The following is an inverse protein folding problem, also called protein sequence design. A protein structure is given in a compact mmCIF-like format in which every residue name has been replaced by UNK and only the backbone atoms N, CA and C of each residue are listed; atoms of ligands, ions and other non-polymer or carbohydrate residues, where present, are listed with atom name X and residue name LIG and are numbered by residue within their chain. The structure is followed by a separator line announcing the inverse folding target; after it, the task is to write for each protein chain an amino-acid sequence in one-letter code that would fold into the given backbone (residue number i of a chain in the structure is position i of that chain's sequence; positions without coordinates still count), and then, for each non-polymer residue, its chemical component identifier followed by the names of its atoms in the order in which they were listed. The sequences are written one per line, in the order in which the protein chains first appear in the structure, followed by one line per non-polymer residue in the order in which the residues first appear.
data_IF_948293131491
#
_entry.id   IF_948293131491
#
_cell.length_a   1.000
_cell.length_b   1.000
_cell.length_c   1.000
_cell.angle_alpha   90.00
_cell.angle_beta   90.00
_cell.angle_gamma   90.00
#
_symmetry.space_group_name_H-M   'P 1'
#
loop_
_entity.id
_entity.type
_entity.pdbx_description
1 polymer ?
#
# COMPACT_ATOMS: atom_id res chain seq x y z
N UNK A 1 -12.81 2.34 -21.26
CA UNK A 1 -12.63 3.98 -21.30
C UNK A 1 -13.03 4.42 -22.12
N UNK A 2 -13.99 4.20 -22.75
CA UNK A 2 -15.36 4.90 -24.29
C UNK A 2 -16.38 4.79 -23.67
N UNK A 3 -17.36 5.96 -24.41
CA UNK A 3 -18.56 5.73 -24.72
C UNK A 3 -19.05 6.43 -26.39
N UNK A 4 -19.57 6.13 -27.05
CA UNK A 4 -19.64 6.25 -28.41
C UNK A 4 -20.60 7.39 -29.16
N UNK A 5 -20.33 7.63 -29.91
CA UNK A 5 -20.85 9.12 -30.25
C UNK A 5 -21.98 8.43 -31.45
N UNK A 6 -23.42 8.81 -31.45
CA UNK A 6 -24.53 8.66 -32.42
C UNK A 6 -24.29 10.13 -32.89
N UNK A 7 -24.39 10.31 -33.93
CA UNK A 7 -25.11 11.68 -35.45
C UNK A 7 -25.19 10.67 -36.37
N UNK A 8 -27.01 11.22 -36.27
CA UNK A 8 -27.61 10.60 -37.54
C UNK A 8 -27.60 11.61 -38.69
N UNK A 9 -27.20 10.85 -39.87
CA UNK A 9 -27.08 11.34 -41.02
C UNK A 9 -28.23 10.53 -41.97
N UNK A 10 -29.09 10.95 -42.91
CA UNK A 10 -29.97 10.27 -43.13
C UNK A 10 -29.42 10.65 -44.42
N UNK A 11 -29.35 9.36 -45.16
CA UNK A 11 -28.92 8.99 -46.99
C UNK A 11 -30.49 8.37 -47.48
N UNK A 12 -31.15 8.22 -48.21
CA UNK A 12 -32.33 7.89 -49.29
C UNK A 12 -31.48 6.65 -50.33
N UNK A 13 -31.65 5.58 -50.58
CA UNK A 13 -32.25 5.31 -51.57
C UNK A 13 -33.17 4.48 -51.31
N UNK A 14 -33.51 3.88 -52.86
CA UNK A 14 -34.68 3.51 -53.11
C UNK A 14 -34.72 2.15 -54.24
N UNK A 15 -35.44 1.00 -53.87
CA UNK A 15 -35.99 -0.67 -55.03
C UNK A 15 -34.66 -1.73 -55.17
N UNK A 16 -34.90 -2.60 -54.79
CA UNK A 16 -34.20 -3.91 -55.05
C UNK A 16 -34.98 -5.25 -54.44
N UNK A 17 -36.28 -5.17 -55.50
CA UNK A 17 -37.22 -6.52 -54.66
C UNK A 17 -36.56 -7.90 -55.26
N UNK A 18 -36.78 -8.55 -54.18
CA UNK A 18 -36.78 -10.07 -53.85
C UNK A 18 -37.57 -10.53 -52.55
N UNK A 19 -38.41 -11.37 -53.44
CA UNK A 19 -39.44 -12.52 -52.69
C UNK A 19 -38.58 -13.64 -52.25
N UNK A 20 -38.98 -14.36 -51.37
CA UNK A 20 -39.92 -14.84 -50.78
C UNK A 20 -40.01 -15.38 -49.20
N UNK A 21 -41.25 -15.13 -48.14
CA UNK A 21 -41.90 -16.32 -47.97
C UNK A 21 -42.33 -15.99 -46.58
N UNK A 22 -43.39 -17.36 -46.11
CA UNK A 22 -43.92 -17.52 -44.45
C UNK A 22 -42.97 -16.94 -43.60
N UNK A 23 -43.96 -15.96 -42.72
CA UNK A 23 -45.36 -16.64 -41.88
C UNK A 23 -44.86 -17.78 -40.64
N UNK A 24 -45.38 -18.08 -39.35
CA UNK A 24 -46.60 -17.09 -39.19
C UNK A 24 -45.86 -16.88 -37.45
N UNK A 25 -45.90 -15.17 -37.17
CA UNK A 25 -46.95 -15.16 -36.14
C UNK A 25 -47.24 -15.91 -34.65
N UNK A 26 -46.93 -15.38 -33.77
CA UNK A 26 -47.77 -15.29 -32.90
C UNK A 26 -48.12 -13.66 -32.10
N UNK A 27 -49.28 -13.72 -31.35
CA UNK A 27 -49.50 -12.26 -30.94
C UNK A 27 -50.13 -12.06 -29.86
N UNK A 28 -50.68 -10.89 -29.49
CA UNK A 28 -52.11 -11.12 -27.98
C UNK A 28 -51.04 -10.39 -27.11
N UNK A 29 -50.82 -9.56 -26.38
CA UNK A 29 -51.62 -8.51 -26.08
C UNK A 29 -51.63 -8.79 -24.58
N UNK A 30 -50.83 -8.08 -23.84
CA UNK A 30 -51.28 -6.61 -23.02
C UNK A 30 -52.64 -6.41 -22.13
N UNK A 31 -52.07 -6.18 -20.82
CA UNK A 31 -53.02 -5.00 -20.41
C UNK A 31 -52.18 -4.36 -19.19
N UNK A 32 -52.21 -3.19 -19.28
CA UNK A 32 -52.04 -2.03 -18.23
C UNK A 32 -52.63 -1.92 -17.36
N UNK A 33 -52.69 -1.64 -16.44
CA UNK A 33 -53.52 -0.92 -15.22
C UNK A 33 -52.47 -0.13 -14.13
N UNK A 34 -52.62 1.30 -14.57
CA UNK A 34 -51.82 2.32 -13.76
C UNK A 34 -52.40 3.30 -13.27
N UNK A 35 -51.83 3.70 -11.36
CA UNK A 35 -51.93 4.99 -11.09
C UNK A 35 -50.96 4.91 -10.37
N UNK A 36 -50.20 5.95 -10.10
CA UNK A 36 -50.11 7.27 -10.19
C UNK A 36 -51.05 7.81 -8.49
N UNK A 37 -50.52 9.01 -7.56
CA UNK A 37 -49.50 9.83 -7.60
C UNK A 37 -50.07 11.16 -6.34
N UNK A 38 -49.43 10.83 -5.38
CA UNK A 38 -49.76 12.13 -4.35
C UNK A 38 -48.48 12.39 -4.27
N UNK A 39 -48.20 13.68 -4.34
CA UNK A 39 -47.01 14.77 -4.08
C UNK A 39 -47.48 15.71 -2.77
N UNK A 40 -46.45 15.87 -1.69
CA UNK A 40 -46.54 17.26 -1.48
C UNK A 40 -44.97 16.69 -0.87
N UNK A 41 -44.29 17.72 -0.40
CA UNK A 41 -44.52 19.43 -1.08
C UNK A 41 -44.10 20.51 0.48
N UNK A 42 -42.40 21.04 0.18
CA UNK A 42 -42.37 22.29 1.29
C UNK A 42 -41.76 21.42 2.21
N UNK A 43 -40.56 22.13 2.96
CA UNK A 43 -39.87 23.30 2.49
C UNK A 43 -38.46 23.65 2.86
N UNK A 44 -37.57 24.46 3.24
CA UNK A 44 -36.23 24.57 3.60
C UNK A 44 -36.84 24.94 5.14
N UNK A 45 -35.72 24.87 6.06
CA UNK A 45 -35.25 25.38 7.10
C UNK A 45 -33.52 25.26 7.32
N UNK A 46 -33.08 26.41 7.53
CA UNK A 46 -31.58 26.09 8.21
C UNK A 46 -31.40 25.91 9.55
N UNK A 47 -30.04 25.60 9.93
CA UNK A 47 -29.77 25.83 11.37
C UNK A 47 -28.22 25.09 11.55
N UNK A 48 -27.52 26.45 11.37
CA UNK A 48 -26.54 26.64 11.85
C UNK A 48 -26.78 26.84 13.22
N UNK A 49 -25.96 26.00 14.41
CA UNK A 49 -25.70 26.77 15.69
C UNK A 49 -24.40 26.72 16.22
N UNK A 50 -23.82 28.43 16.79
CA UNK A 50 -22.30 28.19 17.36
C UNK A 50 -22.39 28.11 18.45
N UNK A 51 -20.97 27.87 19.16
CA UNK A 51 -20.92 28.54 20.44
C UNK A 51 -19.17 28.54 20.53
N UNK A 52 -19.10 29.73 20.43
CA UNK A 52 -17.81 30.53 20.65
C UNK A 52 -16.71 30.17 21.86
N UNK A 53 -15.84 30.60 21.44
CA UNK A 53 -14.51 31.10 22.37
C UNK A 53 -14.76 31.93 23.29
N UNK A 54 -14.28 31.57 24.33
CA UNK A 54 -14.03 32.99 25.58
C UNK A 54 -12.52 32.09 25.77
N UNK A 55 -11.87 33.50 25.58
CA UNK A 55 -10.57 34.00 26.21
C UNK A 55 -10.90 35.23 27.23
N UNK A 56 -10.37 34.90 27.55
CA UNK A 56 -10.04 36.16 28.86
C UNK A 56 -8.29 35.95 29.54
N UNK A 57 -7.37 36.95 29.75
CA UNK A 57 -6.77 36.88 30.89
C UNK A 57 -6.84 38.02 31.98
N UNK A 58 -6.34 37.32 33.03
CA UNK A 58 -5.99 38.60 33.73
C UNK A 58 -4.66 37.87 34.19
N UNK A 59 -3.76 38.89 34.67
CA UNK A 59 -1.94 39.49 35.24
C UNK A 59 -2.96 40.24 36.79
N UNK A 60 -1.74 39.15 37.57
CA UNK A 60 -1.63 40.46 39.13
C UNK A 60 -0.53 39.02 39.50
N UNK A 61 0.49 40.69 40.45
CA UNK A 61 1.76 40.11 40.73
C UNK A 61 2.46 40.62 42.29
N UNK A 62 3.40 39.83 42.49
CA UNK A 62 4.13 40.13 43.80
C UNK A 62 3.20 39.29 44.80
N UNK A 63 4.14 38.90 46.06
CA UNK A 63 5.16 39.44 46.53
C UNK A 63 6.61 38.72 46.78
N UNK A 64 7.54 38.87 47.36
CA UNK A 64 8.80 37.89 47.82
C UNK A 64 8.55 38.16 49.38
N UNK A 65 8.96 36.81 50.02
CA UNK A 65 9.99 36.83 50.80
C UNK A 65 10.50 35.32 51.16
N UNK A 66 11.61 34.82 51.03
CA UNK A 66 12.33 34.50 52.70
C UNK A 66 12.14 33.05 52.86
N UNK A 67 12.81 31.98 52.27
CA UNK A 67 13.70 31.26 53.07
C UNK A 67 13.57 30.02 53.62
N UNK A 68 13.91 29.16 54.20
CA UNK A 68 14.02 27.65 54.94
C UNK A 68 14.38 26.52 54.09
N UNK A 69 15.72 26.22 54.08
CA UNK A 69 16.12 24.60 53.48
C UNK A 69 16.27 23.69 53.92
N UNK A 70 16.42 22.42 53.74
CA UNK A 70 16.25 20.81 53.97
C UNK A 70 16.33 19.71 52.84
N UNK A 71 17.25 19.24 52.59
CA UNK A 71 17.15 18.06 52.50
C UNK A 71 16.44 17.22 51.41
N UNK A 72 17.17 16.77 50.22
CA UNK A 72 16.39 15.26 49.38
C UNK A 72 15.26 15.77 47.95
N UNK A 73 15.34 15.04 47.69
CA UNK A 73 16.15 13.84 46.38
C UNK A 73 16.42 14.25 45.19
N UNK A 74 16.85 13.20 44.40
CA UNK A 74 17.49 13.42 42.52
C UNK A 74 16.30 12.37 41.97
N UNK A 75 15.02 13.47 41.55
CA UNK A 75 14.14 12.75 40.62
C UNK A 75 14.14 12.91 39.28
N UNK A 76 15.10 13.53 38.36
CA UNK A 76 14.76 14.07 37.12
C UNK A 76 15.52 13.02 36.19
N UNK A 77 16.44 11.55 36.25
CA UNK A 77 17.28 11.19 35.58
C UNK A 77 16.54 10.02 35.42
N UNK A 78 14.79 9.61 35.51
CA UNK A 78 14.86 8.06 35.82
C UNK A 78 13.64 7.91 33.81
N UNK A 79 13.62 9.09 33.45
CA UNK A 79 12.69 8.67 32.34
C UNK A 79 13.48 8.61 31.17
N UNK A 80 14.76 8.57 31.21
CA UNK A 80 15.62 8.68 30.26
C UNK A 80 16.04 6.58 29.90
N UNK A 81 16.37 6.24 31.62
CA UNK A 81 17.03 5.16 31.12
C UNK A 81 15.80 3.66 31.18
N UNK A 82 14.46 4.34 31.92
CA UNK A 82 13.12 3.29 31.55
C UNK A 82 13.28 2.84 30.06
N UNK A 83 13.31 4.02 28.93
CA UNK A 83 13.26 3.84 27.61
C UNK A 83 14.64 2.77 27.20
N UNK A 84 15.89 3.45 27.82
CA UNK A 84 17.04 1.90 27.09
C UNK A 84 16.81 0.64 28.20
N UNK A 85 15.81 0.49 29.70
CA UNK A 85 15.63 -0.44 29.90
C UNK A 85 14.64 -1.29 29.04
N UNK A 86 13.50 -0.71 28.75
CA UNK A 86 12.73 -1.04 27.10
C UNK A 86 13.65 -1.27 25.87
N UNK A 87 14.67 -0.94 25.68
CA UNK A 87 15.36 -1.07 24.26
C UNK A 87 16.21 -2.61 24.85
N UNK A 88 16.55 -2.76 26.01
CA UNK A 88 17.24 -3.82 26.36
C UNK A 88 16.53 -4.90 26.51
N UNK A 89 15.19 -4.77 27.14
CA UNK A 89 14.43 -5.88 27.27
C UNK A 89 13.57 -6.30 25.88
N UNK A 90 13.57 -5.43 24.55
CA UNK A 90 13.31 -6.16 23.36
C UNK A 90 14.22 -6.30 22.27
N UNK A 91 15.69 -7.09 22.63
CA UNK A 91 16.68 -7.10 22.20
C UNK A 91 17.00 -8.95 22.10
N UNK A 92 16.65 -9.25 21.21
CA UNK A 92 16.87 -11.03 21.05
C UNK A 92 18.03 -11.20 20.80
N UNK A 93 19.51 -12.46 21.44
CA UNK A 93 20.27 -12.54 20.81
C UNK A 93 20.43 -14.36 21.08
N UNK A 94 21.30 -14.36 20.32
CA UNK A 94 21.57 -15.95 19.97
C UNK A 94 23.14 -16.52 18.69
N UNK A 95 23.45 -17.46 19.02
CA UNK A 95 24.66 -17.52 18.89
C UNK A 95 24.55 -18.64 17.40
N UNK A 96 25.77 -18.59 16.15
CA UNK A 96 25.15 -18.98 15.19
C UNK A 96 26.73 -18.82 14.52
N UNK A 97 27.46 -19.96 14.33
CA UNK A 97 28.92 -20.16 13.95
C UNK A 97 30.02 -19.82 14.47
N UNK A 98 29.62 -19.92 15.73
CA UNK A 98 30.29 -19.58 17.06
C UNK A 98 29.86 -17.85 17.36
N UNK A 99 29.66 -17.42 16.77
CA UNK A 99 29.47 -16.25 16.58
C UNK A 99 28.13 -15.47 17.55
N UNK A 100 28.52 -14.55 18.00
CA UNK A 100 26.97 -13.86 18.85
C UNK A 100 26.36 -12.61 18.24
N UNK A 101 24.98 -12.82 18.00
CA UNK A 101 24.69 -12.16 16.99
C UNK A 101 23.13 -11.51 17.81
N UNK A 102 22.67 -10.32 17.65
CA UNK A 102 21.56 -9.36 18.41
C UNK A 102 20.89 -8.83 17.49
N UNK A 103 19.57 -9.01 17.63
CA UNK A 103 18.49 -7.88 16.47
C UNK A 103 17.21 -7.34 17.82
N UNK A 104 16.61 -6.24 17.75
CA UNK A 104 15.74 -5.85 17.80
C UNK A 104 14.17 -6.51 17.58
N UNK A 105 13.69 -7.27 17.95
CA UNK A 105 12.28 -7.97 17.96
C UNK A 105 11.38 -7.03 18.27
N UNK A 106 9.81 -7.63 17.47
CA UNK A 106 8.72 -6.86 17.37
C UNK A 106 8.00 -6.64 18.67
N UNK A 107 7.28 -5.69 19.03
CA UNK A 107 6.47 -6.00 20.24
C UNK A 107 5.34 -7.27 20.07
N UNK A 108 5.23 -7.60 19.47
CA UNK A 108 4.05 -8.61 18.64
C UNK A 108 4.59 -10.01 18.94
N UNK A 109 5.85 -10.22 18.73
CA UNK A 109 6.57 -11.42 18.82
C UNK A 109 7.00 -11.58 20.62
N UNK A 110 7.41 -10.88 21.24
CA UNK A 110 7.99 -10.76 22.47
C UNK A 110 6.69 -11.27 23.41
N UNK A 111 5.53 -10.22 23.09
CA UNK A 111 4.38 -10.89 23.59
C UNK A 111 3.84 -12.06 23.58
N UNK A 112 4.14 -13.16 22.47
CA UNK A 112 3.51 -13.98 21.72
C UNK A 112 4.57 -15.24 23.23
N UNK A 113 5.75 -14.84 23.09
CA UNK A 113 7.01 -15.44 23.79
C UNK A 113 7.05 -15.19 25.15
N UNK A 114 6.13 -14.65 25.66
CA UNK A 114 5.69 -14.18 27.16
C UNK A 114 4.30 -14.86 27.21
N UNK A 115 3.99 -14.89 26.51
CA UNK A 115 2.47 -15.82 26.21
C UNK A 115 1.00 -14.86 26.94
N UNK A 116 1.58 -13.63 26.40
CA UNK A 116 0.22 -12.42 26.92
C UNK A 116 -0.87 -12.71 25.20
N UNK A 117 -0.14 -13.42 24.04
CA UNK A 117 -0.62 -13.61 22.77
C UNK A 117 -0.59 -14.28 22.80
N UNK A 118 -1.37 -14.87 21.34
CA UNK A 118 -1.26 -16.26 20.92
C UNK A 118 -1.65 -16.37 19.64
N UNK A 119 -1.41 -16.84 19.10
CA UNK A 119 -1.83 -17.61 17.21
C UNK A 119 -3.31 -18.90 17.30
N UNK A 120 -4.31 -18.12 16.50
CA UNK A 120 -4.89 -19.72 16.56
C UNK A 120 -5.89 -19.72 15.71
N UNK A 121 -5.46 -21.28 14.61
CA UNK A 121 -6.64 -21.13 13.66
C UNK A 121 -8.12 -21.38 14.40
N UNK A 122 -9.00 -20.33 13.70
CA UNK A 122 -10.29 -21.55 14.06
C UNK A 122 -11.53 -21.54 13.01
N UNK A 123 -12.32 -22.36 12.78
CA UNK A 123 -13.93 -22.58 11.92
C UNK A 123 -15.06 -22.66 12.90
N UNK A 124 -16.31 -22.04 11.85
CA UNK A 124 -17.38 -23.05 12.52
C UNK A 124 -17.52 -24.41 12.77
N UNK A 125 -16.96 -24.83 13.94
CA UNK A 125 -16.91 -26.61 14.42
C UNK A 125 -18.23 -26.77 15.79
N UNK A 126 -19.15 -25.00 15.91
CA UNK A 126 -20.33 -24.97 16.38
C UNK A 126 -19.42 -25.38 18.27
N UNK A 127 -18.35 -25.23 18.29
CA UNK A 127 -17.74 -25.07 19.52
C UNK A 127 -17.72 -23.77 20.06
N UNK A 128 -18.30 -23.64 21.35
CA UNK A 128 -18.29 -22.02 21.91
C UNK A 128 -17.28 -21.12 22.19
N UNK A 129 -16.07 -21.72 22.36
CA UNK A 129 -14.34 -20.96 21.93
C UNK A 129 -14.09 -20.74 20.86
N UNK A 130 -14.41 -21.31 19.57
CA UNK A 130 -14.08 -21.23 17.89
C UNK A 130 -15.55 -20.16 17.97
N UNK A 131 -17.14 -20.35 18.71
CA UNK A 131 -17.91 -19.10 18.42
C UNK A 131 -17.61 -17.70 18.49
N UNK A 132 -16.65 -17.61 19.97
CA UNK A 132 -16.34 -16.53 20.76
C UNK A 132 -15.49 -15.64 20.16
N UNK A 133 -14.67 -16.96 19.01
CA UNK A 133 -13.49 -16.03 18.38
C UNK A 133 -13.73 -15.37 17.39
N UNK A 134 -14.92 -16.35 16.52
CA UNK A 134 -15.35 -15.96 15.12
C UNK A 134 -16.20 -14.53 15.26
N UNK A 135 -17.00 -14.88 16.37
CA UNK A 135 -17.84 -13.23 17.25
C UNK A 135 -16.97 -12.22 17.21
N UNK A 136 -15.73 -12.48 17.44
CA UNK A 136 -14.75 -11.40 18.11
C UNK A 136 -13.93 -10.97 16.19
N UNK A 137 -13.57 -11.84 15.68
CA UNK A 137 -13.25 -11.57 14.53
C UNK A 137 -14.34 -10.43 13.45
N UNK A 138 -15.50 -11.26 13.44
CA UNK A 138 -16.99 -10.45 12.63
C UNK A 138 -16.63 -8.67 12.98
N UNK A 139 -16.57 -8.82 14.35
CA UNK A 139 -16.95 -7.67 14.67
C UNK A 139 -15.93 -6.58 14.37
N UNK A 140 -14.57 -6.98 14.21
CA UNK A 140 -13.45 -6.27 14.02
C UNK A 140 -13.49 -6.19 12.19
N UNK A 141 -13.95 -6.82 11.75
CA UNK A 141 -13.98 -7.04 10.19
C UNK A 141 -14.89 -5.73 9.98
N UNK A 142 -16.30 -5.87 10.85
CA UNK A 142 -17.40 -4.98 10.38
C UNK A 142 -17.08 -3.43 10.71
N UNK A 143 -16.09 -2.89 11.49
CA UNK A 143 -15.79 -2.06 11.84
C UNK A 143 -14.09 -1.62 10.77
N UNK A 144 -13.25 -2.10 10.85
CA UNK A 144 -12.41 -1.74 9.89
C UNK A 144 -12.75 -1.82 8.62
N UNK A 145 -13.66 -2.52 7.88
CA UNK A 145 -13.87 -2.92 6.45
C UNK A 145 -15.13 -2.52 6.16
N UNK A 146 -14.94 -0.98 6.53
CA UNK A 146 -16.80 -0.42 6.48
C UNK A 146 -17.07 -0.03 5.06
N UNK A 147 -16.93 -0.94 3.79
CA UNK A 147 -17.39 -0.96 2.42
C UNK A 147 -17.95 -2.23 2.04
N UNK A 148 -17.51 -3.66 3.03
CA UNK A 148 -17.71 -4.75 2.80
C UNK A 148 -19.37 -4.59 4.05
N UNK A 149 -20.35 -5.31 3.72
CA UNK A 149 -21.50 -5.44 3.74
C UNK A 149 -21.65 -6.30 4.90
N UNK A 150 -22.29 -5.41 5.80
CA UNK A 150 -22.25 -6.53 7.57
C UNK A 150 -22.58 -7.85 7.50
N UNK A 151 -23.98 -8.54 7.12
CA UNK A 151 -23.91 -9.99 6.67
C UNK A 151 -23.21 -10.67 6.09
N UNK A 152 -22.59 -10.20 4.57
CA UNK A 152 -21.44 -10.76 3.94
C UNK A 152 -19.91 -11.37 5.14
N UNK A 153 -19.69 -10.30 5.66
CA UNK A 153 -19.00 -10.57 6.63
C UNK A 153 -18.98 -11.41 7.17
N UNK A 154 -20.82 -11.51 8.06
CA UNK A 154 -20.83 -12.43 8.64
C UNK A 154 -20.96 -14.15 8.42
N UNK A 155 -21.70 -14.03 7.18
CA UNK A 155 -21.73 -15.32 6.56
C UNK A 155 -20.66 -15.83 6.15
N UNK A 156 -19.90 -15.54 5.47
CA UNK A 156 -18.26 -15.50 5.80
C UNK A 156 -17.37 -16.22 6.40
N UNK A 157 -17.31 -15.37 7.53
CA UNK A 157 -16.56 -15.82 8.52
C UNK A 157 -17.10 -17.18 9.48
N UNK A 158 -18.54 -17.04 9.69
CA UNK A 158 -19.02 -18.42 10.09
C UNK A 158 -19.64 -19.29 8.62
N UNK A 159 -18.70 -19.22 7.58
CA UNK A 159 -18.91 -20.20 6.55
C UNK A 159 -17.66 -21.48 6.50
N UNK A 160 -18.49 -23.10 6.73
CA UNK A 160 -17.89 -24.17 6.98
C UNK A 160 -16.63 -24.26 6.18
N UNK A 161 -16.24 -23.73 4.91
CA UNK A 161 -15.70 -24.08 4.05
C UNK A 161 -14.18 -22.69 4.79
N UNK A 162 -14.30 -22.15 5.12
CA UNK A 162 -13.15 -20.90 5.20
C UNK A 162 -12.85 -21.46 6.77
N UNK A 163 -11.57 -20.63 6.93
CA UNK A 163 -10.60 -20.72 7.94
C UNK A 163 -10.34 -19.27 8.61
N UNK A 164 -10.10 -18.95 10.01
CA UNK A 164 -9.56 -17.91 10.07
C UNK A 164 -8.55 -18.04 11.43
N UNK A 165 -7.32 -17.44 10.73
CA UNK A 165 -6.60 -17.11 12.27
C UNK A 165 -6.07 -15.77 12.96
N UNK A 166 -7.11 -15.72 14.03
CA UNK A 166 -7.03 -15.13 15.44
C UNK A 166 -5.65 -14.78 15.73
N UNK A 167 -5.29 -13.35 15.93
CA UNK A 167 -4.41 -12.60 17.23
C UNK A 167 -5.23 -12.97 18.46
N UNK A 168 -4.91 -13.21 19.47
CA UNK A 168 -5.40 -13.81 20.89
C UNK A 168 -4.73 -13.25 22.27
N UNK A 169 -5.32 -12.16 22.51
CA UNK A 169 -4.93 -11.63 23.89
C UNK A 169 -5.36 -12.07 24.56
N UNK A 170 -4.90 -12.86 26.26
CA UNK A 170 -5.83 -13.92 26.92
C UNK A 170 -6.25 -13.08 28.14
N UNK A 171 -7.59 -13.62 28.64
CA UNK A 171 -8.08 -14.74 28.24
C UNK A 171 -8.76 -14.79 27.30
N UNK A 172 -9.19 -14.29 26.38
CA UNK A 172 -10.00 -14.71 25.04
C UNK A 172 -10.34 -13.59 24.71
N UNK A 173 -9.69 -12.18 24.59
CA UNK A 173 -9.53 -11.01 23.69
C UNK A 173 -9.19 -10.83 22.22
N UNK A 174 -10.33 -11.18 21.35
CA UNK A 174 -9.70 -11.06 19.77
C UNK A 174 -8.98 -9.74 19.16
N UNK A 175 -7.48 -9.45 19.12
CA UNK A 175 -7.11 -8.41 18.79
C UNK A 175 -6.91 -8.00 17.02
N UNK A 176 -7.21 -9.07 16.24
CA UNK A 176 -6.94 -9.18 14.82
C UNK A 176 -7.50 -10.77 14.25
N UNK A 177 -7.14 -10.78 12.97
CA UNK A 177 -6.89 -11.68 12.33
C UNK A 177 -6.97 -11.70 10.63
N UNK A 178 -6.86 -13.00 10.11
CA UNK A 178 -7.14 -13.33 8.48
C UNK A 178 -7.99 -14.24 8.30
N UNK A 179 -9.39 -13.82 8.02
CA UNK A 179 -10.09 -15.40 6.84
C UNK A 179 -9.58 -15.69 6.00
N UNK A 180 -9.67 -16.54 5.52
CA UNK A 180 -9.28 -16.88 4.37
C UNK A 180 -10.01 -18.85 3.90
N UNK A 181 -9.62 -18.92 2.52
CA UNK A 181 -10.21 -20.20 2.24
C UNK A 181 -9.58 -20.95 1.31
N UNK A 182 -9.16 -22.29 1.70
CA UNK A 182 -8.20 -22.80 1.41
C UNK A 182 -8.55 -23.72 -0.08
N UNK A 183 -8.21 -23.63 -0.85
CA UNK A 183 -7.89 -24.45 -2.27
C UNK A 183 -6.85 -25.83 -2.52
N UNK A 184 -6.75 -26.63 -1.76
CA UNK A 184 -5.64 -27.79 -1.64
C UNK A 184 -5.54 -28.34 -3.19
N UNK A 185 -6.12 -28.78 -3.88
CA UNK A 185 -6.40 -29.63 -4.45
C UNK A 185 -5.80 -28.46 -5.92
N UNK A 186 -6.37 -27.27 -5.94
CA UNK A 186 -5.61 -26.00 -6.52
C UNK A 186 -3.97 -25.26 -6.41
N UNK A 187 -3.36 -25.66 -4.99
CA UNK A 187 -2.62 -25.43 -4.11
C UNK A 187 -2.52 -23.93 -3.76
N UNK A 188 -3.59 -23.06 -4.20
CA UNK A 188 -3.82 -21.86 -3.14
C UNK A 188 -4.93 -21.83 -2.36
N UNK A 189 -4.64 -20.01 -1.16
CA UNK A 189 -5.64 -20.09 -0.63
C UNK A 189 -6.27 -18.36 -1.44
N UNK A 190 -7.60 -18.26 -1.14
CA UNK A 190 -8.35 -17.02 -1.26
C UNK A 190 -7.90 -16.07 -0.11
N UNK A 191 -7.18 -15.01 0.56
CA UNK A 191 -7.72 -14.54 1.52
C UNK A 191 -8.64 -13.25 1.28
N UNK A 192 -9.77 -13.66 2.46
CA UNK A 192 -11.00 -13.18 2.01
C UNK A 192 -11.27 -11.85 2.92
N UNK A 193 -10.80 -11.80 4.03
CA UNK A 193 -10.36 -10.30 5.52
C UNK A 193 -9.49 -10.89 6.06
N UNK A 194 -8.56 -8.99 6.16
CA UNK A 194 -7.52 -9.39 6.97
C UNK A 194 -7.57 -8.06 7.63
N UNK A 195 -7.55 -7.94 9.10
CA UNK A 195 -8.07 -6.63 9.74
C UNK A 195 -7.27 -6.91 11.11
N UNK A 196 -6.54 -5.71 11.50
CA UNK A 196 -6.21 -5.85 13.10
C UNK A 196 -6.94 -4.21 13.55
N UNK A 197 -7.30 -4.59 14.87
CA UNK A 197 -8.46 -3.55 16.14
C UNK A 197 -7.19 -2.16 15.62
N UNK A 198 -7.60 -1.27 15.89
CA UNK A 198 -7.45 0.36 15.41
C UNK A 198 -6.64 0.42 16.40
N UNK A 199 -7.27 0.18 17.60
CA UNK A 199 -6.40 0.41 19.10
C UNK A 199 -4.72 -0.62 19.60
N UNK A 200 -4.47 -1.40 18.17
CA UNK A 200 -3.51 -2.27 18.45
C UNK A 200 -2.35 -2.21 17.00
N UNK A 201 -3.14 -1.13 15.85
CA UNK A 201 -2.62 -1.09 14.43
C UNK A 201 -0.56 -0.77 14.89
N UNK A 202 -0.42 -0.57 13.76
CA UNK A 202 1.35 -0.06 14.04
C UNK A 202 2.20 -0.79 15.06
N UNK A 203 2.24 -1.62 16.25
CA UNK A 203 2.30 -2.88 16.62
C UNK A 203 3.11 -4.20 16.57
N UNK A 204 2.90 -4.40 15.09
CA UNK A 204 3.63 -5.44 14.05
C UNK A 204 2.33 -6.32 13.77
N UNK A 205 1.34 -6.60 14.71
CA UNK A 205 0.81 -7.51 14.70
C UNK A 205 0.14 -8.20 13.46
N UNK A 206 -0.38 -7.31 12.16
CA UNK A 206 -0.62 -7.44 11.11
C UNK A 206 0.34 -8.44 10.19
N UNK A 207 1.66 -7.90 10.20
CA UNK A 207 2.81 -8.68 9.40
C UNK A 207 2.97 -10.10 10.39
N UNK A 208 3.00 -10.16 11.50
CA UNK A 208 3.11 -11.14 12.30
C UNK A 208 2.55 -12.64 12.16
N UNK A 209 1.11 -12.26 11.86
CA UNK A 209 0.03 -12.64 11.69
C UNK A 209 0.79 -13.70 10.57
N UNK A 210 0.85 -12.29 9.22
CA UNK A 210 0.95 -13.34 7.93
C UNK A 210 1.75 -14.22 7.49
N UNK A 211 3.40 -13.84 8.36
CA UNK A 211 3.86 -14.81 8.54
C UNK A 211 3.54 -16.53 9.39
N UNK A 212 3.00 -16.55 10.87
CA UNK A 212 2.03 -17.30 11.24
C UNK A 212 1.07 -17.96 10.37
N UNK A 213 0.46 -17.26 8.67
CA UNK A 213 -0.45 -17.83 8.17
C UNK A 213 0.35 -18.28 7.08
N UNK A 214 1.70 -17.62 6.93
CA UNK A 214 2.43 -18.72 5.80
C UNK A 214 2.69 -20.21 6.22
N UNK A 215 3.38 -19.90 7.46
CA UNK A 215 4.18 -21.08 7.95
C UNK A 215 3.26 -22.07 8.28
N UNK A 216 1.88 -21.79 8.89
CA UNK A 216 0.71 -22.71 9.13
C UNK A 216 0.45 -23.41 7.89
N UNK A 217 0.13 -22.93 6.70
CA UNK A 217 -0.40 -23.06 5.51
C UNK A 217 0.87 -24.00 4.98
N UNK A 218 1.75 -23.80 5.01
CA UNK A 218 2.87 -24.87 4.36
C UNK A 218 3.31 -25.75 5.12
N UNK A 219 3.19 -25.71 6.37
CA UNK A 219 3.03 -27.10 7.18
C UNK A 219 1.69 -28.08 7.36
N UNK A 220 0.49 -27.77 6.79
CA UNK A 220 -0.31 -28.02 6.99
C UNK A 220 -1.08 -28.59 5.52
N UNK A 221 -0.96 -28.08 4.43
CA UNK A 221 -1.83 -27.89 3.65
C UNK A 221 -1.04 -27.97 2.08
N UNK A 222 -1.02 -28.39 1.17
CA UNK A 222 -0.62 -27.98 -0.18
C UNK A 222 -0.10 -26.41 -0.88
N UNK A 223 -0.91 -25.33 0.10
CA UNK A 223 -1.35 -24.11 -0.67
C UNK A 223 0.25 -23.67 -0.45
N UNK A 224 0.50 -23.08 -1.64
CA UNK A 224 1.95 -22.94 -2.19
C UNK A 224 1.48 -21.03 -2.98
N UNK A 225 0.19 -20.33 -3.01
CA UNK A 225 -0.27 -19.66 -3.21
C UNK A 225 -0.93 -18.72 -2.65
N UNK A 226 -1.37 -17.48 -2.21
CA UNK A 226 -2.33 -16.95 -2.02
C UNK A 226 -2.90 -15.44 -2.82
N UNK A 227 -3.97 -15.83 -2.94
CA UNK A 227 -4.72 -14.74 -3.83
C UNK A 227 -5.75 -14.10 -2.74
N UNK A 228 -5.91 -12.68 -2.80
CA UNK A 228 -6.58 -11.51 -1.85
C UNK A 228 -7.16 -10.36 -3.03
N UNK A 229 -8.38 -9.81 -2.99
CA UNK A 229 -8.36 -8.55 -4.01
C UNK A 229 -8.26 -7.77 -2.48
N UNK A 230 -7.28 -6.31 -3.07
CA UNK A 230 -6.76 -5.67 -1.72
C UNK A 230 -7.37 -4.30 -2.58
N UNK A 231 -8.24 -3.39 -1.26
CA UNK A 231 -8.20 -2.12 -1.47
C UNK A 231 -7.38 -1.12 -1.32
N UNK A 232 -7.11 -0.29 -1.96
CA UNK A 232 -5.69 0.94 -2.39
C UNK A 232 -5.13 0.75 -1.11
N UNK A 233 -5.80 1.19 0.22
CA UNK A 233 -5.02 1.86 1.22
C UNK A 233 -4.51 0.24 1.92
N UNK A 234 -4.94 -0.72 1.78
CA UNK A 234 -4.07 -2.10 2.10
C UNK A 234 -3.00 -2.62 1.13
N UNK A 235 -3.13 -2.11 -0.34
CA UNK A 235 -1.89 -2.70 -1.35
C UNK A 235 -0.62 -2.52 -0.61
N UNK A 236 -0.16 -1.34 -0.30
CA UNK A 236 1.00 -1.17 0.63
C UNK A 236 1.37 -1.62 1.95
N UNK A 237 0.57 -2.66 2.00
CA UNK A 237 0.74 -3.76 3.13
C UNK A 237 0.93 -4.77 2.45
N UNK A 238 0.27 -5.47 1.88
CA UNK A 238 0.19 -6.44 0.58
C UNK A 238 1.88 -6.79 0.06
N UNK A 239 1.76 -5.15 -1.41
CA UNK A 239 3.13 -5.53 -1.10
C UNK A 239 3.80 -5.90 0.06
N UNK A 240 4.31 -4.94 1.27
CA UNK A 240 4.86 -5.39 2.38
C UNK A 240 5.46 -6.84 2.51
N UNK A 241 4.32 -7.52 2.56
CA UNK A 241 3.96 -9.00 2.99
C UNK A 241 4.17 -10.08 1.23
N UNK A 242 5.32 -9.57 0.26
CA UNK A 242 5.43 -9.72 -0.63
C UNK A 242 4.41 -10.38 -1.71
N UNK A 243 2.83 -9.50 -1.64
CA UNK A 243 2.49 -9.91 -2.81
C UNK A 243 2.51 -9.01 -3.97
N UNK A 244 2.26 -9.29 -5.14
CA UNK A 244 2.71 -8.53 -6.93
C UNK A 244 0.83 -8.43 -7.28
N UNK A 245 1.14 -7.26 -7.61
CA UNK A 245 0.14 -7.03 -8.73
C UNK A 245 -0.19 -7.96 -9.57
N UNK A 246 1.11 -8.48 -10.67
CA UNK A 246 1.63 -9.68 -11.13
C UNK A 246 0.75 -10.94 -10.80
N UNK A 247 -0.20 -11.83 -11.79
CA UNK A 247 -0.94 -12.94 -11.15
C UNK A 247 0.03 -13.88 -12.19
N UNK A 248 0.82 -14.55 -12.23
CA UNK A 248 1.58 -15.58 -12.72
C UNK A 248 0.55 -17.15 -12.26
N UNK A 249 0.03 -16.89 -11.58
CA UNK A 249 -0.96 -18.48 -11.50
C UNK A 249 -1.94 -18.46 -12.70
N UNK A 250 -2.23 -19.39 -13.48
CA UNK A 250 -2.95 -19.81 -15.05
C UNK A 250 -4.20 -19.44 -14.13
N UNK A 251 -4.92 -18.55 -15.06
CA UNK A 251 -6.58 -18.12 -15.01
C UNK A 251 -7.34 -19.51 -14.63
N UNK A 252 -7.30 -20.39 -15.20
CA UNK A 252 -7.77 -21.95 -14.96
C UNK A 252 -7.78 -22.50 -13.83
N UNK A 253 -6.63 -22.24 -12.93
CA UNK A 253 -6.29 -22.48 -11.15
C UNK A 253 -7.43 -21.50 -10.87
N UNK A 254 -7.72 -20.22 -11.07
CA UNK A 254 -8.61 -19.49 -9.93
C UNK A 254 -9.87 -18.63 -10.17
N UNK A 255 -10.07 -18.63 -12.11
CA UNK A 255 -10.64 -18.16 -12.12
C UNK A 255 -12.26 -18.73 -11.44
N UNK A 256 -13.05 -17.87 -11.28
CA UNK A 256 -14.57 -18.44 -10.78
C UNK A 256 -14.25 -19.37 -9.28
N UNK A 257 -13.31 -19.57 -8.50
CA UNK A 257 -12.88 -20.24 -7.53
C UNK A 257 -13.00 -18.90 -6.49
N UNK A 258 -12.44 -18.05 -7.00
CA UNK A 258 -12.46 -16.64 -5.69
C UNK A 258 -13.74 -15.73 -6.13
N UNK A 259 -13.69 -14.89 -5.12
CA UNK A 259 -14.80 -13.56 -5.04
C UNK A 259 -14.21 -12.44 -5.48
N UNK A 260 -14.71 -11.70 -7.26
CA UNK A 260 -14.33 -10.32 -7.64
C UNK A 260 -14.78 -9.60 -6.82
N UNK A 261 -14.09 -8.93 -6.36
CA UNK A 261 -14.82 -7.44 -5.63
C UNK A 261 -14.54 -5.99 -5.97
N UNK A 262 -15.68 -5.35 -6.38
CA UNK A 262 -15.24 -3.84 -6.95
C UNK A 262 -14.47 -3.27 -6.33
N UNK A 263 -13.67 -2.22 -7.25
CA UNK A 263 -12.73 -1.29 -6.81
C UNK A 263 -11.30 -1.71 -6.03
N UNK A 264 -11.27 -3.81 -5.88
CA UNK A 264 -10.63 -4.18 -5.24
C UNK A 264 -9.19 -4.33 -6.09
N UNK A 265 -7.98 -4.12 -6.35
CA UNK A 265 -7.12 -4.73 -6.68
C UNK A 265 -6.81 -6.08 -6.55
N UNK A 266 -6.53 -7.30 -7.57
CA UNK A 266 -6.02 -8.71 -7.55
C UNK A 266 -5.11 -8.76 -6.92
N UNK A 267 -4.18 -9.19 -6.04
CA UNK A 267 -2.67 -9.38 -5.89
C UNK A 267 -2.38 -10.99 -5.37
N UNK A 268 -1.09 -11.40 -6.00
CA UNK A 268 -0.77 -12.98 -5.66
C UNK A 268 0.73 -12.94 -5.14
N UNK A 269 0.57 -13.66 -3.45
CA UNK A 269 2.06 -13.94 -3.08
C UNK A 269 2.13 -15.14 -3.51
N UNK A 270 3.21 -15.61 -4.08
CA UNK A 270 4.08 -16.94 -3.99
C UNK A 270 4.65 -17.14 -2.76
N UNK A 271 4.06 -18.17 -1.84
CA UNK A 271 5.74 -18.22 -1.05
C UNK A 271 6.56 -19.04 -0.98
N UNK A 272 7.66 -18.91 -0.46
CA UNK A 272 8.86 -19.32 -0.61
C UNK A 272 9.30 -20.94 -0.44
N UNK A 273 10.11 -21.72 -0.40
CA UNK A 273 10.19 -23.05 -0.46
C UNK A 273 10.02 -23.40 1.38
N UNK A 274 9.66 -24.57 1.69
CA UNK A 274 9.18 -24.72 3.43
C UNK A 274 10.65 -25.06 3.87
N UNK A 275 11.77 -24.84 3.31
CA UNK A 275 13.25 -24.52 4.63
C UNK A 275 12.94 -23.60 4.77
N UNK A 276 12.16 -22.20 4.47
CA UNK A 276 12.69 -21.34 5.32
C UNK A 276 11.28 -20.64 5.87
N UNK A 277 11.39 -20.77 7.41
CA UNK A 277 10.39 -20.26 8.10
C UNK A 277 10.03 -18.78 8.23
N UNK A 278 9.36 -18.42 8.18
CA UNK A 278 8.96 -16.67 7.81
C UNK A 278 8.51 -16.08 9.10
N UNK A 279 8.18 -17.29 10.11
CA UNK A 279 8.65 -16.65 12.12
C UNK A 279 9.94 -16.28 12.33
N UNK A 280 11.32 -16.89 11.36
CA UNK A 280 12.42 -16.94 11.34
C UNK A 280 13.47 -15.53 10.29
N UNK A 281 12.39 -15.29 9.55
CA UNK A 281 13.02 -14.38 8.61
C UNK A 281 13.71 -12.94 8.99
N UNK A 282 13.68 -12.66 10.10
CA UNK A 282 14.68 -11.56 10.93
C UNK A 282 15.92 -12.30 10.85
N UNK A 283 15.85 -13.56 11.77
CA UNK A 283 17.43 -14.14 12.09
C UNK A 283 17.51 -14.87 10.39
N UNK A 284 17.38 -14.99 9.71
CA UNK A 284 17.78 -15.78 7.99
C UNK A 284 18.13 -14.49 7.51
N UNK A 285 17.73 -13.03 7.27
CA UNK A 285 18.25 -12.39 6.84
C UNK A 285 19.54 -11.37 7.45
N UNK A 286 19.75 -11.33 8.69
CA UNK A 286 20.30 -11.55 9.78
C UNK A 286 21.86 -12.02 9.92
N UNK A 287 21.86 -13.28 9.50
CA UNK A 287 22.80 -14.32 8.65
C UNK A 287 22.95 -13.82 7.53
N UNK A 288 22.49 -13.83 6.46
CA UNK A 288 22.63 -13.25 5.05
C UNK A 288 23.06 -12.54 5.05
N UNK A 289 23.12 -11.22 5.69
CA UNK A 289 24.02 -10.30 5.72
C UNK A 289 25.23 -10.46 6.26
N UNK A 290 25.41 -10.86 8.01
CA UNK A 290 26.51 -11.30 8.36
C UNK A 290 27.26 -12.20 7.40
N UNK A 291 26.63 -12.96 6.71
CA UNK A 291 27.68 -13.86 5.60
C UNK A 291 28.06 -13.27 4.23
N UNK A 292 27.17 -12.11 3.93
CA UNK A 292 27.91 -11.39 3.41
C UNK A 292 28.69 -10.35 3.06
N UNK A 293 28.80 -9.60 4.46
CA UNK A 293 29.63 -8.62 5.11
C UNK A 293 31.41 -9.48 6.00
N UNK A 294 30.87 -10.84 5.92
CA UNK A 294 31.91 -11.33 6.21
C UNK A 294 33.01 -11.91 4.55
N UNK A 295 32.03 -11.94 3.95
CA UNK A 295 33.00 -12.03 2.69
C UNK A 295 33.26 -10.49 2.21
N UNK A 296 32.37 -9.41 2.08
CA UNK A 296 33.32 -8.24 1.72
C UNK A 296 34.08 -7.78 2.54
N UNK A 297 34.12 -8.27 3.80
CA UNK A 297 35.03 -8.06 4.99
C UNK A 297 36.84 -8.95 4.38
N UNK A 298 36.89 -9.76 3.66
CA UNK A 298 37.97 -10.31 3.01
C UNK A 298 38.17 -9.62 1.56
N UNK A 299 37.72 -8.78 1.24
CA UNK A 299 37.90 -8.19 0.11
C UNK A 299 38.43 -6.37 0.52
N UNK A 300 37.07 -5.72 0.95
CA UNK A 300 36.89 -4.23 1.51
C UNK A 300 38.05 -4.23 2.43
N UNK A 301 38.98 -3.32 2.27
CA UNK A 301 39.77 -2.71 3.62
C UNK A 301 38.73 -1.82 4.42
N UNK A 302 37.56 -1.06 3.91
CA UNK A 302 36.66 -0.16 4.54
C UNK A 302 36.43 -0.74 5.91
N UNK A 303 36.86 -2.18 6.69
CA UNK A 303 36.26 -1.46 7.97
C UNK A 303 37.22 -1.54 8.84
N UNK A 304 38.75 -0.98 8.08
CA UNK A 304 40.04 -0.80 8.72
C UNK A 304 40.33 0.67 9.63
N UNK A 305 39.68 0.65 10.66
CA UNK A 305 39.47 2.31 11.36
C UNK A 305 41.31 2.64 11.03
N UNK A 306 41.39 4.21 10.69
CA UNK A 306 42.69 4.75 10.13
C UNK A 306 43.12 6.05 11.13
N UNK A 307 44.29 6.19 11.53
CA UNK A 307 44.58 7.35 12.30
C UNK A 307 44.07 8.80 11.72
N UNK A 308 43.75 9.67 12.27
CA UNK A 308 43.36 10.51 12.19
C UNK A 308 44.41 11.86 11.80
N UNK A 309 43.77 12.46 10.14
CA UNK A 309 45.25 12.72 9.86
C UNK A 309 45.91 14.09 10.69
N UNK A 310 47.19 14.36 10.88
CA UNK A 310 47.45 15.02 12.03
C UNK A 310 47.74 16.58 11.50
N UNK A 311 47.64 16.95 10.51
CA UNK A 311 47.83 18.25 9.58
C UNK A 311 45.91 19.15 10.17
N UNK A 312 45.64 18.41 10.44
CA UNK A 312 44.45 19.19 11.04
C UNK A 312 44.56 19.59 12.16
N UNK A 313 45.56 19.15 13.22
CA UNK A 313 45.90 19.24 14.46
C UNK A 313 46.48 20.80 14.52
N UNK A 314 47.04 21.40 13.29
CA UNK A 314 48.21 22.47 13.31
C UNK A 314 47.71 23.56 12.37
N UNK A 315 46.99 22.60 11.45
CA UNK A 315 45.97 24.07 10.26
C UNK A 315 44.64 23.34 9.93
N UNK A 316 43.41 23.66 10.31
CA UNK A 316 42.00 23.34 10.04
C UNK A 316 41.72 23.44 8.91
N UNK A 317 41.98 24.33 8.16
CA UNK A 317 42.21 24.90 6.83
C UNK A 317 43.15 24.12 5.64
N UNK A 318 43.62 23.04 6.10
CA UNK A 318 44.40 22.56 5.32
C UNK A 318 43.75 21.79 3.85
N UNK A 319 44.25 22.28 2.84
CA UNK A 319 43.68 21.31 1.23
C UNK A 319 45.08 20.17 1.19
N UNK A 320 44.13 18.76 1.27
CA UNK A 320 44.94 18.01 1.04
C UNK A 320 44.95 16.91 -0.18
N UNK A 321 45.35 16.68 -0.62
CA UNK A 321 45.07 15.68 -1.98
C UNK A 321 44.77 14.21 -1.35
N UNK A 322 43.06 13.78 -1.78
CA UNK A 322 42.90 13.17 -1.09
C UNK A 322 43.36 11.38 -1.74
N UNK A 323 44.09 11.50 -2.70
CA UNK A 323 44.72 10.30 -3.63
C UNK A 323 46.31 9.97 -3.13
N UNK A 324 46.44 10.79 -2.15
CA UNK A 324 48.19 11.08 -2.00
C UNK A 324 47.82 11.06 -0.11
N UNK A 325 47.69 12.15 0.11
CA UNK A 325 47.57 12.20 1.31
C UNK A 325 46.85 11.73 2.80
N UNK A 326 46.16 10.86 2.20
CA UNK A 326 45.24 9.95 3.03
C UNK A 326 45.39 8.76 2.34
N UNK A 327 46.28 7.71 3.20
CA UNK A 327 46.81 6.77 2.82
C UNK A 327 45.82 5.43 3.29
N UNK A 328 44.59 5.67 3.39
CA UNK A 328 42.99 4.50 3.76
C UNK A 328 42.43 4.84 1.99
N UNK A 329 42.70 6.07 1.55
CA UNK A 329 42.21 6.26 0.34
C UNK A 329 43.09 6.06 -1.10
N UNK A 330 44.35 5.93 -0.73
CA UNK A 330 45.49 5.74 -1.77
C UNK A 330 45.09 3.98 -1.71
N UNK A 331 45.26 3.39 -0.59
CA UNK A 331 45.16 2.03 -0.45
C UNK A 331 44.02 1.15 -0.85
N UNK A 332 43.01 2.00 -1.18
CA UNK A 332 41.80 1.06 -1.92
C UNK A 332 41.32 1.21 -2.49
N UNK A 333 42.51 1.84 -3.63
CA UNK A 333 42.52 1.88 -5.28
C UNK A 333 41.35 2.81 -5.25
N UNK A 334 41.17 3.83 -4.66
CA UNK A 334 40.43 5.25 -5.10
C UNK A 334 40.51 5.77 -6.13
N UNK A 335 39.73 6.18 -6.70
CA UNK A 335 40.03 7.34 -8.07
C UNK A 335 39.01 8.37 -8.39
N UNK A 336 39.44 9.97 -8.75
CA UNK A 336 39.28 10.75 -8.44
C UNK A 336 37.55 10.45 -9.63
N UNK A 337 37.54 9.94 -10.70
CA UNK A 337 36.65 9.53 -11.31
C UNK A 337 35.49 8.57 -11.42
N UNK A 338 36.32 8.04 -9.84
CA UNK A 338 34.90 7.06 -8.97
C UNK A 338 34.01 7.88 -8.10
N UNK A 339 34.76 8.91 -7.64
CA UNK A 339 34.10 10.12 -6.76
C UNK A 339 33.75 11.07 -7.51
N UNK A 340 33.26 11.42 -8.84
CA UNK A 340 32.84 12.14 -9.44
C UNK A 340 31.90 11.43 -10.14
N UNK A 341 32.10 10.11 -10.04
CA UNK A 341 30.52 8.93 -10.51
C UNK A 341 29.33 8.22 -9.30
N UNK A 342 30.47 8.87 -8.16
CA UNK A 342 29.42 8.56 -6.93
C UNK A 342 28.90 9.67 -6.71
N UNK A 343 29.23 10.92 -6.67
CA UNK A 343 28.45 12.28 -6.75
C UNK A 343 27.80 12.27 -7.45
N UNK A 344 27.47 12.16 -8.73
CA UNK A 344 26.40 11.88 -9.66
C UNK A 344 25.29 11.43 -8.82
N UNK A 345 24.47 12.66 -8.91
CA UNK A 345 23.12 12.17 -8.62
C UNK A 345 22.33 11.17 -9.02
N UNK A 346 22.18 9.94 -8.84
CA UNK A 346 21.34 8.75 -9.02
C UNK A 346 20.52 9.09 -9.76
N UNK A 347 18.93 10.12 -10.10
CA UNK A 347 17.99 10.32 -10.72
C UNK A 347 18.06 12.02 -10.44
N UNK A 348 17.42 12.57 -11.88
CA UNK A 348 17.40 13.46 -11.57
C UNK A 348 16.86 14.55 -10.54
N UNK A 349 16.73 15.66 -10.27
CA UNK A 349 16.72 16.35 -9.02
C UNK A 349 14.99 16.29 -8.61
N UNK A 350 13.97 16.14 -9.77
CA UNK A 350 13.09 16.49 -9.55
C UNK A 350 12.07 14.67 -9.48
N UNK A 351 12.77 14.07 -9.63
CA UNK A 351 12.41 12.93 -9.25
C UNK A 351 11.51 12.76 -7.87
N UNK A 352 11.93 12.78 -6.76
CA UNK A 352 11.02 12.85 -5.61
C UNK A 352 9.61 13.47 -5.76
N UNK A 353 9.70 14.91 -6.73
CA UNK A 353 8.47 15.98 -6.84
C UNK A 353 7.94 14.87 -7.91
N UNK A 354 8.11 13.74 -9.09
CA UNK A 354 7.35 13.20 -9.90
C UNK A 354 7.09 12.31 -9.38
N UNK A 355 7.41 11.46 -8.23
CA UNK A 355 7.01 10.44 -7.58
C UNK A 355 5.89 10.76 -6.37
N UNK A 356 5.70 11.95 -6.03
CA UNK A 356 5.12 12.48 -5.05
C UNK A 356 3.89 13.02 -5.98
N UNK A 357 3.75 13.47 -7.29
CA UNK A 357 3.10 13.65 -8.08
C UNK A 357 2.13 13.00 -8.40
N UNK A 358 2.92 12.01 -8.79
CA UNK A 358 2.18 10.25 -9.66
C UNK A 358 1.49 9.76 -8.67
N UNK A 359 1.98 9.97 -7.07
CA UNK A 359 1.14 8.87 -6.18
C UNK A 359 0.00 9.68 -5.64
N UNK A 360 0.05 10.82 -5.78
CA UNK A 360 -1.45 11.61 -5.69
C UNK A 360 -2.22 11.99 -6.55
N UNK A 361 -1.89 11.97 -8.03
CA UNK A 361 -2.52 11.46 -9.23
C UNK A 361 -3.31 10.08 -9.18
N UNK A 362 -2.47 9.16 -8.71
CA UNK A 362 -2.83 7.68 -8.78
C UNK A 362 -3.97 7.35 -7.94
N UNK A 363 -3.76 7.97 -7.11
CA UNK A 363 -4.85 8.05 -5.27
C UNK A 363 -5.65 8.79 -5.62
N UNK A 364 -5.86 9.56 -6.71
CA UNK A 364 -7.54 10.49 -6.83
C UNK A 364 -8.63 10.17 -7.58
N UNK A 365 -10.22 10.35 -6.78
CA UNK A 365 -11.28 9.63 -6.85
C UNK A 365 -11.09 9.57 -8.35
N UNK A 366 -10.72 10.53 -9.65
CA UNK A 366 -10.69 10.41 -10.91
C UNK A 366 -9.79 9.62 -11.88
N UNK A 367 -9.23 8.82 -11.40
CA UNK A 367 -8.04 8.38 -12.06
C UNK A 367 -8.25 7.01 -12.30
N UNK A 368 -9.48 6.52 -11.74
CA UNK A 368 -9.62 4.68 -11.91
C UNK A 368 -9.48 4.72 -13.70
N UNK A 369 -10.00 5.69 -14.61
CA UNK A 369 -9.73 5.22 -16.17
C UNK A 369 -8.30 5.28 -16.55
N UNK A 370 -7.51 6.05 -15.95
CA UNK A 370 -6.49 6.25 -16.70
C UNK A 370 -5.53 5.11 -15.43
N UNK A 371 -6.17 4.21 -14.57
CA UNK A 371 -4.95 3.45 -13.90
C UNK A 371 -4.26 2.35 -14.75
N UNK A 372 -4.16 2.03 -15.79
CA UNK A 372 -3.86 1.05 -16.66
C UNK A 372 -4.01 1.15 -18.07
N UNK A 373 -3.55 0.25 -19.22
CA UNK A 373 -3.22 0.78 -20.82
C UNK A 373 -5.00 0.24 -20.91
N UNK A 374 -5.62 1.19 -21.78
CA UNK A 374 -6.78 0.81 -22.19
C UNK A 374 -6.74 -0.72 -23.36
N UNK A 375 -7.64 -1.76 -22.70
CA UNK A 375 -7.58 -3.07 -23.37
C UNK A 375 -8.13 -2.77 -24.80
N UNK A 376 -7.35 -3.69 -26.09
CA UNK A 376 -7.48 -3.49 -27.23
C UNK A 376 -8.33 -4.69 -27.16
N UNK A 377 -8.86 -5.29 -26.24
CA UNK A 377 -9.76 -6.64 -26.82
C UNK A 377 -11.23 -6.17 -26.37
N UNK A 378 -11.05 -4.82 -25.43
CA UNK A 378 -12.55 -4.19 -25.19
C UNK A 378 -12.67 -2.86 -26.33
N UNK A 379 -11.47 -2.27 -26.57
CA UNK A 379 -11.33 -1.48 -27.55
C UNK A 379 -10.81 -1.54 -28.94
N UNK A 380 -11.43 -1.73 -29.59
CA UNK A 380 -10.92 -2.56 -30.91
C UNK A 380 -9.98 -1.27 -31.69
N UNK A 381 -10.69 0.04 -31.81
CA UNK A 381 -10.73 1.28 -32.61
C UNK A 381 -9.57 1.89 -31.93
N UNK A 382 -9.81 1.68 -30.31
CA UNK A 382 -8.73 3.15 -29.72
C UNK A 382 -7.44 3.40 -30.28
N UNK A 383 -6.26 2.26 -30.27
CA UNK A 383 -5.06 2.28 -31.18
C UNK A 383 -5.12 1.77 -32.83
N UNK A 384 -6.15 2.65 -33.05
CA UNK A 384 -6.42 2.95 -34.82
C UNK A 384 -6.57 4.98 -34.52
N UNK A 385 -7.10 5.18 -33.32
CA UNK A 385 -7.56 6.37 -33.50
C UNK A 385 -6.45 6.88 -32.54
N UNK A 386 -5.93 6.52 -31.40
CA UNK A 386 -4.71 6.96 -30.52
C UNK A 386 -3.38 6.63 -30.94
N UNK A 387 -2.32 7.44 -31.45
CA UNK A 387 -1.10 6.96 -31.59
C UNK A 387 -0.11 6.83 -30.88
N UNK A 388 -0.41 7.51 -29.84
CA UNK A 388 0.37 7.72 -28.37
C UNK A 388 -0.11 7.24 -26.90
N UNK A 389 -0.25 6.10 -26.54
CA UNK A 389 -0.58 5.91 -25.91
C UNK A 389 -0.54 6.16 -24.78
N UNK A 390 -1.18 6.33 -23.41
CA UNK A 390 -0.48 6.58 -22.23
C UNK A 390 -1.20 6.19 -21.28
N UNK A 391 -1.13 5.86 -19.95
CA UNK A 391 -1.82 5.88 -18.94
C UNK A 391 -0.85 5.97 -17.41
N UNK A 392 -1.08 5.79 -15.99
CA UNK A 392 -0.64 6.18 -14.56
C UNK A 392 0.18 5.07 -14.65
N UNK A 393 0.10 3.63 -15.02
CA UNK A 393 1.09 2.58 -14.45
C UNK A 393 2.09 2.40 -15.56
N UNK A 394 1.90 3.27 -16.71
CA UNK A 394 3.33 3.11 -17.52
C UNK A 394 3.81 4.20 -17.51
N UNK A 395 3.07 5.59 -16.69
CA UNK A 395 4.00 6.35 -16.10
C UNK A 395 4.65 5.99 -14.60
N UNK A 396 4.14 5.36 -13.77
CA UNK A 396 5.01 4.32 -12.95
C UNK A 396 6.27 3.57 -13.36
N UNK A 397 6.07 2.65 -14.25
CA UNK A 397 7.22 2.28 -14.86
C UNK A 397 8.29 3.10 -15.32
N UNK A 398 8.07 4.06 -16.27
CA UNK A 398 8.50 4.80 -17.01
C UNK A 398 9.66 5.63 -15.65
N UNK A 399 8.90 6.23 -14.55
CA UNK A 399 9.71 6.86 -13.68
C UNK A 399 10.86 5.74 -12.57
N UNK A 400 10.34 4.86 -12.12
CA UNK A 400 10.96 3.72 -11.60
C UNK A 400 12.06 3.36 -12.55
N UNK A 401 11.91 3.48 -13.73
CA UNK A 401 12.97 2.95 -14.60
C UNK A 401 14.20 4.25 -15.46
N UNK A 402 14.17 5.61 -14.40
CA UNK A 402 14.48 6.52 -15.03
C UNK A 402 14.32 7.24 -16.32
N UNK A 403 13.27 6.42 -16.95
CA UNK A 403 12.94 7.31 -18.69
C UNK A 403 12.06 8.72 -18.16
N UNK A 404 12.79 9.77 -17.63
CA UNK A 404 12.65 10.99 -17.41
C UNK A 404 13.30 12.38 -17.44
N UNK A 405 13.95 12.71 -18.29
CA UNK A 405 15.13 13.35 -17.79
C UNK A 405 14.97 14.78 -17.76
N UNK A 406 14.05 15.19 -17.68
CA UNK A 406 13.37 16.58 -17.12
C UNK A 406 11.80 16.30 -16.69
N UNK A 407 11.21 17.25 -15.87
CA UNK A 407 9.95 17.44 -15.51
C UNK A 407 8.99 17.44 -16.74
N UNK A 408 9.31 17.93 -17.97
CA UNK A 408 8.92 18.59 -19.01
C UNK A 408 8.32 17.46 -19.80
N UNK A 409 9.72 16.59 -19.58
CA UNK A 409 8.35 14.79 -20.35
C UNK A 409 7.93 13.94 -19.51
N UNK A 410 7.82 14.16 -18.30
CA UNK A 410 6.79 13.86 -16.90
C UNK A 410 5.31 14.36 -17.27
N UNK A 411 5.49 15.84 -17.48
CA UNK A 411 4.10 16.55 -17.54
C UNK A 411 3.66 16.39 -18.91
N UNK A 412 4.34 16.06 -20.18
CA UNK A 412 3.91 15.98 -21.37
C UNK A 412 2.79 14.65 -20.84
N UNK A 413 4.07 13.62 -20.93
CA UNK A 413 2.72 11.95 -20.64
C UNK A 413 1.70 12.08 -19.49
N UNK A 414 1.73 13.11 -18.68
CA UNK A 414 0.55 13.55 -17.76
C UNK A 414 -0.77 14.01 -18.84
N UNK A 415 -0.08 15.52 -19.12
CA UNK A 415 -1.08 16.02 -20.59
C UNK A 415 -1.38 15.15 -21.40
N UNK A 416 -0.71 14.00 -21.98
CA UNK A 416 -0.91 13.06 -22.78
C UNK A 416 -2.25 12.23 -22.62
N UNK A 417 -2.30 11.41 -21.36
CA UNK A 417 -3.09 10.97 -20.32
C UNK A 417 -4.62 11.55 -21.02
N UNK A 418 -4.76 12.91 -20.03
CA UNK A 418 -6.30 13.69 -20.47
C UNK A 418 -6.46 14.21 -22.04
N UNK A 419 -5.34 14.56 -23.32
CA UNK A 419 -5.69 14.88 -24.48
C UNK A 419 -6.22 13.60 -25.00
N UNK A 420 -5.67 12.39 -24.67
CA UNK A 420 -5.83 11.22 -25.37
C UNK A 420 -7.52 10.90 -24.87
N UNK A 421 -7.79 10.89 -24.05
CA UNK A 421 -8.86 10.69 -23.42
C UNK A 421 -10.19 12.13 -23.94
N UNK A 422 -9.82 12.97 -24.13
CA UNK A 422 -10.57 14.02 -24.41
C UNK A 422 -10.64 14.33 -26.27
N UNK A 423 -10.00 13.36 -26.89
CA UNK A 423 -9.86 13.53 -28.58
C UNK A 423 -10.41 12.34 -28.55
N UNK A 424 -10.49 11.67 -27.69
CA UNK A 424 -11.35 9.84 -28.06
C UNK A 424 -12.95 9.86 -27.12
N UNK A 425 -13.15 10.63 -26.36
CA UNK A 425 -14.40 10.57 -25.98
C UNK A 425 -14.69 11.74 -25.97
N UNK A 426 -16.35 12.09 -26.51
CA UNK A 426 -17.22 12.99 -26.09
C UNK A 426 -17.31 13.92 -24.53
N UNK A 427 -17.48 15.08 -24.17
CA UNK A 427 -17.46 16.01 -23.51
C UNK A 427 -18.28 15.81 -22.18
N UNK A 428 -19.48 14.91 -22.61
CA UNK A 428 -20.94 14.46 -21.94
C UNK A 428 -20.27 13.38 -20.99
N UNK A 429 -19.21 12.70 -21.56
CA UNK A 429 -18.78 11.01 -20.82
C UNK A 429 -18.15 11.40 -19.52
N UNK A 430 -18.43 10.00 -18.63
CA UNK A 430 -17.59 10.42 -17.57
C UNK A 430 -15.84 10.28 -17.38
N UNK A 431 -15.61 9.65 -18.69
CA UNK A 431 -13.97 9.49 -19.19
C UNK A 431 -13.52 11.38 -19.18
N UNK A 432 -14.36 11.77 -20.05
CA UNK A 432 -13.48 13.36 -19.94
C UNK A 432 -13.83 14.10 -19.02
N UNK A 433 -15.26 13.73 -18.20
CA UNK A 433 -15.27 14.63 -16.72
C UNK A 433 -13.91 14.21 -15.92
N UNK A 434 -13.82 13.21 -16.06
CA UNK A 434 -12.32 12.72 -14.81
C UNK A 434 -11.20 13.06 -15.45
N UNK A 435 -10.97 12.77 -16.94
CA UNK A 435 -9.62 13.73 -16.99
C UNK A 435 -9.68 15.25 -16.91
N UNK A 436 -10.71 16.23 -17.37
CA UNK A 436 -10.23 17.41 -16.72
C UNK A 436 -10.55 17.84 -15.30
N UNK A 437 -11.30 16.92 -14.55
CA UNK A 437 -11.09 17.14 -13.21
C UNK A 437 -9.43 16.46 -12.55
N UNK A 438 -8.66 15.40 -12.89
CA UNK A 438 -7.70 14.67 -12.80
C UNK A 438 -6.29 15.95 -13.18
N UNK A 439 -6.57 16.63 -14.08
CA UNK A 439 -5.44 17.68 -14.57
C UNK A 439 -5.95 19.05 -14.25
N UNK A 440 -7.17 19.68 -13.95
CA UNK A 440 -7.20 20.49 -12.66
C UNK A 440 -6.49 20.20 -11.39
N UNK A 441 -5.96 18.75 -10.97
CA UNK A 441 -6.12 18.57 -9.62
C UNK A 441 -4.11 18.66 -9.67
N UNK A 442 -3.79 18.21 -10.75
CA UNK A 442 -2.39 18.39 -11.28
C UNK A 442 -1.67 19.58 -11.33
N UNK A 443 -3.04 20.48 -12.18
CA UNK A 443 -2.35 21.93 -12.23
C UNK A 443 -2.06 23.08 -11.09
N UNK A 444 -3.04 22.39 -10.21
CA UNK A 444 -3.29 22.96 -8.59
C UNK A 444 -2.22 22.74 -7.90
N UNK A 445 -1.68 20.71 -7.79
CA UNK A 445 -0.10 20.61 -7.52
C UNK A 445 1.16 21.02 -8.18
N UNK A 446 0.58 21.27 -9.24
CA UNK A 446 2.00 21.75 -9.67
C UNK A 446 2.28 23.47 -9.23
N UNK A 447 0.79 24.32 -8.91
CA UNK A 447 0.93 25.44 -8.85
C UNK A 447 1.60 26.19 -7.52
N UNK A 448 0.89 25.29 -7.07
CA UNK A 448 1.25 25.03 -5.51
C UNK A 448 2.65 25.19 -4.70
N UNK A 449 3.53 24.35 -5.79
CA UNK A 449 5.05 24.51 -5.62
C UNK A 449 5.86 25.43 -6.12
N UNK A 450 6.28 26.29 -5.35
CA UNK A 450 6.81 27.25 -6.06
C UNK A 450 8.34 26.93 -6.67
N UNK A 451 8.24 25.74 -6.65
CA UNK A 451 9.76 25.49 -7.61
C UNK A 451 9.33 25.18 -8.81
N UNK A 452 8.07 24.41 -8.99
CA UNK A 452 7.16 24.20 -10.46
C UNK A 452 6.31 24.68 -11.05
N UNK A 453 5.91 25.70 -10.24
CA UNK A 453 4.51 26.68 -10.86
C UNK A 453 5.01 27.27 -12.30
N UNK A 454 5.92 27.19 -12.82
CA UNK A 454 6.19 27.86 -13.97
C UNK A 454 6.12 26.79 -15.28
N UNK A 455 5.96 25.79 -14.97
CA UNK A 455 5.93 24.86 -15.56
C UNK A 455 4.03 24.66 -16.29
N UNK A 456 3.47 25.34 -16.41
CA UNK A 456 1.93 25.46 -16.14
C UNK A 456 2.21 26.82 -17.18
N UNK A 457 3.18 27.93 -17.44
CA UNK A 457 3.09 28.86 -18.05
C UNK A 457 3.19 28.65 -19.78
N UNK A 458 3.89 27.75 -19.74
CA UNK A 458 3.69 26.87 -21.26
C UNK A 458 2.93 25.77 -21.70
#
# INVERSE_FOLDING_TARGET
MVDRKRTSSAISDNEGNGRVDKKTKIKDEIDDEVDNDVKNGEALEDNTDEKEKAENDNEDGHTENGGGGGDGDDDEDDEDDDEAEEEKKRTTTFNFDGVTYSFKERPSVIEEKEGKIEFRVVNNDNTKESLMVLTGLKNIFQKQLPKMPREYISRLVYDRSHLSMAVVRKPLTVVGGITYRPFDNREFAEIVFCAISSTEQVRGYGAHLMNHLKDYCRATSNVKYFLTYADNYAIGYFKKQGFTKEITLDKSVWMGYIKDYEGGTLMQCSMLPLILRYLDLAKILLLQKAAIEKKIKQRSKAHIVRPGLQVFKTNKDAKLNPAKDIPGLSESGWLEEMDKLAQKPKRGPHYNFMVTLLSELTNHPSAWPFSAPVNKEEVGDYYDVIKEPMDLSTMELKLENDKYDSFDQFLYDARLIFNNCRSYNADSTTYFKNATKLEKFMNNKIKDSAEYSHFLDQ
#
